data_IF_085493136685
#
_entry.id   IF_085493136685
#
_cell.length_a   1.000
_cell.length_b   1.000
_cell.length_c   1.000
_cell.angle_alpha   90.00
_cell.angle_beta   90.00
_cell.angle_gamma   90.00
#
_symmetry.space_group_name_H-M   'P 1'
#
loop_
_entity.id
_entity.type
_entity.pdbx_description
1 polymer ?
#
# COMPACT_ATOMS: atom_id res chain seq x y z
N UNK A 1 5.04 15.52 10.93
CA UNK A 1 4.53 15.16 9.62
C UNK A 1 5.66 14.25 9.15
N UNK A 2 5.48 13.41 8.86
CA UNK A 2 6.42 12.23 8.23
C UNK A 2 7.51 13.43 7.02
N UNK A 3 8.84 13.23 7.13
CA UNK A 3 9.39 13.58 5.77
C UNK A 3 8.58 12.49 4.74
N UNK A 4 8.97 13.21 3.51
CA UNK A 4 8.30 12.54 2.18
C UNK A 4 9.77 12.51 1.07
N UNK A 5 10.24 11.85 0.54
CA UNK A 5 11.26 11.93 0.06
C UNK A 5 10.89 10.69 -1.42
N UNK A 6 10.88 11.02 -2.48
CA UNK A 6 10.65 10.17 -3.90
C UNK A 6 12.01 9.93 -4.18
N UNK A 7 11.79 8.66 -4.70
CA UNK A 7 13.03 8.37 -5.48
C UNK A 7 12.74 7.56 -6.32
N UNK A 8 13.79 7.66 -7.42
CA UNK A 8 13.25 7.11 -9.03
C UNK A 8 12.59 5.62 -8.43
N UNK A 9 13.05 4.56 -7.79
CA UNK A 9 12.40 3.07 -7.32
C UNK A 9 11.30 3.09 -6.08
N UNK A 10 11.54 4.11 -5.34
CA UNK A 10 10.75 4.00 -4.11
C UNK A 10 10.37 5.43 -3.63
N UNK A 11 9.64 5.33 -2.65
CA UNK A 11 9.04 6.74 -1.51
C UNK A 11 9.12 5.88 -0.23
N UNK A 12 10.05 7.09 0.44
CA UNK A 12 10.74 6.89 2.05
C UNK A 12 9.64 7.42 2.67
N UNK A 13 9.43 7.23 3.75
CA UNK A 13 8.55 8.02 4.66
C UNK A 13 9.23 7.98 5.65
N UNK A 14 9.28 9.23 6.09
CA UNK A 14 10.70 9.52 7.85
C UNK A 14 12.13 8.65 7.32
N UNK A 15 12.47 7.90 8.31
CA UNK A 15 13.54 7.31 8.62
C UNK A 15 13.88 5.93 8.51
N UNK A 16 12.55 4.96 8.29
CA UNK A 16 12.36 3.96 8.31
C UNK A 16 11.63 2.77 7.33
N UNK A 17 10.60 3.73 6.96
CA UNK A 17 9.52 2.70 5.94
C UNK A 17 10.22 3.33 4.55
N UNK A 18 10.08 2.10 3.65
CA UNK A 18 10.01 2.19 2.31
C UNK A 18 9.29 1.96 1.30
N UNK A 19 8.56 2.45 0.66
CA UNK A 19 7.43 1.80 -0.28
C UNK A 19 7.82 1.75 -1.78
N UNK A 20 7.58 0.66 -2.45
CA UNK A 20 8.09 0.56 -3.88
C UNK A 20 7.11 -0.03 -4.49
N UNK A 21 6.93 -0.05 -5.52
CA UNK A 21 5.95 -0.54 -6.87
C UNK A 21 6.28 -1.61 -7.24
N UNK A 22 6.11 -2.52 -7.16
CA UNK A 22 6.33 -4.41 -7.87
C UNK A 22 5.92 -4.39 -9.18
N UNK A 23 6.59 -4.87 -10.21
CA UNK A 23 5.73 -5.58 -11.50
C UNK A 23 5.03 -6.97 -10.80
N UNK A 24 4.08 -7.25 -11.48
CA UNK A 24 3.81 -8.67 -11.84
C UNK A 24 3.14 -9.16 -12.58
N UNK A 25 2.98 -10.29 -12.63
CA UNK A 25 2.01 -10.98 -13.65
C UNK A 25 0.76 -10.71 -13.21
N UNK A 26 -0.54 -10.52 -14.30
CA UNK A 26 -2.13 -10.10 -13.65
C UNK A 26 -2.37 -11.44 -13.96
N UNK A 27 -3.30 -11.82 -12.87
CA UNK A 27 -3.49 -13.15 -12.73
C UNK A 27 -5.08 -12.58 -13.50
N UNK A 28 -5.28 -14.19 -14.34
CA UNK A 28 -6.76 -14.57 -14.48
C UNK A 28 -7.85 -14.18 -13.48
N UNK A 29 -8.88 -13.55 -13.35
CA UNK A 29 -10.35 -13.82 -12.74
C UNK A 29 -11.23 -14.40 -13.17
N UNK A 30 -10.31 -15.67 -12.55
CA UNK A 30 -11.38 -17.19 -13.17
C UNK A 30 -11.82 -17.58 -12.11
N UNK A 31 -11.72 -17.46 -10.53
CA UNK A 31 -11.69 -17.69 -9.05
C UNK A 31 -11.20 -18.97 -9.08
N UNK A 32 -9.77 -18.91 -9.55
CA UNK A 32 -9.13 -20.07 -9.25
C UNK A 32 -7.88 -19.67 -8.63
N UNK A 33 -7.25 -20.66 -6.94
CA UNK A 33 -6.03 -20.08 -6.69
C UNK A 33 -4.76 -20.03 -7.25
N UNK A 34 -4.12 -19.02 -7.36
CA UNK A 34 -2.98 -18.67 -7.98
C UNK A 34 -1.88 -18.34 -6.93
N UNK A 35 -0.36 -19.11 -7.55
CA UNK A 35 1.05 -18.47 -6.39
C UNK A 35 1.18 -17.53 -6.31
N UNK A 36 1.90 -16.80 -5.09
CA UNK A 36 2.18 -15.62 -4.72
C UNK A 36 2.60 -14.82 -5.96
N UNK A 37 2.28 -13.41 -6.28
CA UNK A 37 2.92 -12.70 -7.87
C UNK A 37 4.38 -12.86 -7.61
N UNK A 38 4.74 -13.46 -8.92
CA UNK A 38 6.35 -13.09 -9.28
C UNK A 38 6.58 -11.15 -9.37
N UNK A 39 7.97 -11.45 -9.03
CA UNK A 39 8.47 -10.15 -8.73
C UNK A 39 9.47 -9.87 -10.50
N UNK A 40 8.66 -8.76 -11.00
CA UNK A 40 9.45 -8.75 -12.42
C UNK A 40 10.43 -7.04 -12.63
N UNK A 41 10.46 -7.04 -11.04
CA UNK A 41 11.35 -5.47 -10.99
C UNK A 41 10.46 -4.13 -10.44
N UNK A 42 10.96 -3.58 -9.98
CA UNK A 42 10.39 -1.95 -9.56
C UNK A 42 10.15 -0.80 -10.73
N UNK A 43 8.37 -0.56 -10.54
CA UNK A 43 8.31 0.68 -11.47
C UNK A 43 9.18 2.02 -11.27
N UNK A 44 9.31 2.73 -12.00
CA UNK A 44 10.29 3.91 -11.68
C UNK A 44 8.83 4.68 -11.05
N UNK A 45 9.20 6.05 -10.15
CA UNK A 45 7.91 7.05 -9.23
C UNK A 45 8.91 8.30 -9.64
N UNK A 46 7.91 8.98 -10.46
CA UNK A 46 8.48 10.12 -10.34
C UNK A 46 7.35 11.13 -9.71
N UNK A 47 8.17 12.91 -9.35
CA UNK A 47 7.53 13.24 -8.83
C UNK A 47 6.37 14.35 -10.04
N UNK A 48 4.87 14.20 -9.53
CA UNK A 48 4.60 15.73 -10.21
C UNK A 48 5.32 16.93 -10.63
N UNK A 49 6.08 17.33 -9.78
CA UNK A 49 6.53 18.68 -9.96
C UNK A 49 7.50 18.91 -10.71
N UNK A 50 8.27 17.56 -11.39
CA UNK A 50 9.46 18.00 -12.18
C UNK A 50 8.67 17.79 -13.39
N UNK A 51 7.45 17.42 -13.58
CA UNK A 51 6.73 17.26 -14.81
C UNK A 51 5.14 18.11 -15.07
N UNK A 52 5.43 19.17 -14.34
CA UNK A 52 4.32 20.09 -14.22
C UNK A 52 3.68 20.72 -15.36
N UNK A 53 4.20 20.77 -16.68
CA UNK A 53 4.24 20.93 -18.08
C UNK A 53 3.56 20.12 -19.25
N UNK A 54 3.18 18.77 -18.31
CA UNK A 54 3.35 17.58 -19.23
C UNK A 54 2.53 16.39 -18.81
N UNK A 55 2.46 17.05 -17.51
CA UNK A 55 1.05 16.11 -17.02
C UNK A 55 -0.03 16.46 -16.60
N UNK A 56 -1.56 16.10 -16.69
CA UNK A 56 -2.95 16.11 -16.95
C UNK A 56 -2.95 17.73 -15.56
N UNK A 57 -4.09 18.57 -15.85
CA UNK A 57 -3.73 19.92 -15.37
C UNK A 57 -4.14 19.86 -13.68
N UNK A 58 -5.31 18.37 -13.34
CA UNK A 58 -6.13 17.81 -12.30
C UNK A 58 -4.64 18.19 -11.39
N UNK A 59 -3.34 16.94 -12.15
CA UNK A 59 -2.35 16.79 -10.62
C UNK A 59 -1.66 17.39 -9.83
N UNK A 60 -1.18 16.85 -8.63
CA UNK A 60 -0.96 18.34 -7.51
C UNK A 60 0.69 17.94 -7.37
N UNK A 61 1.14 19.15 -7.42
CA UNK A 61 2.81 18.97 -7.49
C UNK A 61 3.73 18.27 -6.10
N UNK A 62 2.66 17.72 -5.19
CA UNK A 62 3.22 16.99 -4.24
C UNK A 62 2.56 16.05 -4.03
N UNK A 63 2.07 15.48 -5.15
CA UNK A 63 1.85 14.00 -5.79
C UNK A 63 3.01 12.97 -6.58
N UNK A 64 2.78 12.30 -6.70
CA UNK A 64 4.03 10.88 -7.70
C UNK A 64 3.39 9.85 -8.33
N UNK A 65 3.81 10.02 -9.86
CA UNK A 65 3.58 8.71 -10.49
C UNK A 65 4.10 8.04 -10.79
N UNK A 66 3.59 7.20 -11.42
CA UNK A 66 4.37 5.60 -11.98
C UNK A 66 3.63 5.30 -13.17
N UNK A 67 4.94 5.21 -14.05
CA UNK A 67 4.30 4.51 -15.21
C UNK A 67 3.32 3.17 -15.43
N UNK A 68 2.37 3.24 -15.89
CA UNK A 68 1.54 1.99 -15.88
C UNK A 68 1.00 1.40 -17.26
N UNK A 69 0.62 0.22 -17.91
CA UNK A 69 0.29 0.12 -19.17
C UNK A 69 -0.99 -0.37 -18.70
N UNK A 70 -2.11 0.01 -19.42
CA UNK A 70 -3.67 -0.51 -19.11
C UNK A 70 -3.42 -2.26 -19.29
N UNK A 71 -4.25 -2.41 -18.17
CA UNK A 71 -4.27 -3.78 -17.64
C UNK A 71 -2.74 -4.69 -17.13
N UNK A 72 -1.61 -3.85 -16.81
CA UNK A 72 -0.65 -4.29 -15.69
C UNK A 72 -1.05 -4.17 -14.79
N UNK A 73 -0.73 -5.47 -14.08
CA UNK A 73 -0.84 -5.57 -12.60
C UNK A 73 0.37 -5.10 -11.72
N UNK A 74 -0.02 -4.56 -10.52
CA UNK A 74 1.62 -4.59 -8.99
C UNK A 74 0.89 -4.40 -7.92
N UNK A 75 1.65 -4.60 -7.19
CA UNK A 75 1.89 -5.13 -5.70
C UNK A 75 2.61 -4.21 -4.98
N UNK A 76 2.35 -3.06 -3.95
CA UNK A 76 2.67 -2.47 -3.04
C UNK A 76 3.63 -3.36 -2.10
N UNK A 77 5.44 -2.77 -2.12
CA UNK A 77 6.26 -3.49 -1.01
C UNK A 77 6.39 -2.67 -0.20
N UNK A 78 7.00 -3.20 1.23
CA UNK A 78 7.03 -2.46 2.02
C UNK A 78 8.83 -2.80 2.88
N UNK A 79 9.44 -2.12 2.69
CA UNK A 79 11.15 -2.09 3.45
C UNK A 79 10.78 -1.48 4.16
N UNK A 80 11.48 -1.70 5.90
CA UNK A 80 11.64 -1.14 6.63
C UNK A 80 13.44 -1.55 7.36
N UNK A 81 13.96 -0.41 7.73
CA UNK A 81 15.29 -0.14 8.21
C UNK A 81 15.12 -0.21 9.07
N UNK A 82 14.23 -0.29 10.15
CA UNK A 82 14.37 -0.23 11.83
C UNK A 82 13.26 -1.45 11.96
N UNK A 83 13.45 -2.43 11.96
CA UNK A 83 12.24 -3.85 12.01
C UNK A 83 11.31 -3.55 13.28
N UNK A 84 12.40 -3.04 14.67
CA UNK A 84 11.80 -2.94 15.92
C UNK A 84 11.06 -1.77 15.98
N UNK A 85 10.65 -1.24 14.77
CA UNK A 85 9.57 0.10 15.04
C UNK A 85 8.60 0.10 13.77
N UNK A 86 7.38 -0.25 14.24
CA UNK A 86 6.50 -0.57 13.36
C UNK A 86 5.69 0.44 12.92
N UNK A 87 5.25 0.80 11.48
CA UNK A 87 4.64 2.26 10.91
C UNK A 87 3.25 0.73 10.86
N UNK A 88 2.05 2.02 10.77
CA UNK A 88 0.80 1.56 10.67
C UNK A 88 0.42 2.68 8.85
N UNK A 89 0.07 1.30 7.78
CA UNK A 89 -0.01 1.87 6.73
C UNK A 89 -1.10 1.36 6.30
N UNK A 90 -1.93 2.48 5.50
CA UNK A 90 -3.20 2.56 4.92
C UNK A 90 -2.84 2.64 3.99
N UNK A 91 -3.61 1.94 2.89
CA UNK A 91 -3.25 1.84 1.30
C UNK A 91 -5.06 1.94 1.16
N UNK A 92 -5.10 2.49 -0.22
CA UNK A 92 -6.56 2.95 -0.57
C UNK A 92 -5.93 3.39 -2.19
N UNK A 93 -7.32 2.96 -3.25
CA UNK A 93 -7.46 3.20 -4.42
C UNK A 93 -8.92 3.85 -4.47
N UNK A 94 -8.84 4.98 -5.12
CA UNK A 94 -9.59 5.91 -5.73
C UNK A 94 -10.80 6.01 -4.33
N UNK A 95 -10.06 6.54 -3.14
CA UNK A 95 -10.70 6.38 -1.78
C UNK A 95 -11.43 5.58 -1.45
N UNK A 96 -11.08 3.71 -1.78
CA UNK A 96 -11.99 2.64 -0.92
C UNK A 96 -10.54 1.78 -0.15
N UNK A 97 -10.64 2.02 0.86
CA UNK A 97 -9.58 0.76 1.65
C UNK A 97 -9.67 -0.23 0.59
N UNK A 98 -8.44 -0.19 1.24
CA UNK A 98 -7.94 -1.70 0.32
C UNK A 98 -7.76 -3.15 1.23
N UNK A 99 -7.93 -2.75 2.68
CA UNK A 99 -8.03 -3.83 3.43
C UNK A 99 -9.90 -4.23 4.43
N UNK A 100 -10.48 -2.82 3.94
CA UNK A 100 -11.82 -2.85 4.61
C UNK A 100 -12.95 -3.15 3.29
N UNK A 101 -12.73 -2.57 2.43
CA UNK A 101 -13.39 -2.35 0.88
C UNK A 101 -14.71 -0.97 1.22
N UNK A 102 -13.99 -0.19 2.37
CA UNK A 102 -14.82 1.01 2.66
C UNK A 102 -14.66 2.04 2.01
N UNK A 103 -15.22 3.18 2.13
CA UNK A 103 -14.37 4.47 2.01
C UNK A 103 -13.08 4.71 3.06
N UNK A 104 -12.25 5.44 2.56
CA UNK A 104 -10.92 6.03 3.32
C UNK A 104 -11.70 6.76 4.17
N UNK A 105 -11.27 6.66 5.43
CA UNK A 105 -11.74 7.10 6.78
C UNK A 105 -10.28 8.27 7.27
N UNK A 106 -10.20 9.40 7.58
CA UNK A 106 -9.12 9.74 8.65
C UNK A 106 -9.04 8.77 9.80
N UNK A 107 -7.88 8.54 10.05
CA UNK A 107 -6.97 7.94 11.14
C UNK A 107 -7.20 6.17 11.04
N UNK A 108 -6.67 5.39 12.08
CA UNK A 108 -6.66 4.30 12.09
C UNK A 108 -7.97 3.74 13.09
N UNK A 109 -8.55 2.64 12.20
CA UNK A 109 -9.76 2.14 13.35
C UNK A 109 -9.05 0.83 13.39
N UNK A 110 -9.61 -0.08 14.65
CA UNK A 110 -9.18 -1.61 14.91
C UNK A 110 -10.23 -2.76 14.61
N UNK A 111 -11.05 -1.94 14.46
CA UNK A 111 -12.56 -3.10 14.26
C UNK A 111 -13.58 -2.43 13.41
N UNK A 112 -13.27 -2.67 11.82
CA UNK A 112 -12.74 -3.05 11.23
C UNK A 112 -11.09 -2.57 11.06
N UNK A 113 -10.21 -3.34 11.15
CA UNK A 113 -8.99 -2.78 11.22
C UNK A 113 -8.70 -1.99 9.70
N UNK A 114 -7.96 -0.87 9.49
CA UNK A 114 -8.24 -0.12 8.09
C UNK A 114 -6.68 -0.01 7.71
N UNK A 115 -5.73 -0.68 8.56
CA UNK A 115 -4.09 -0.50 8.42
C UNK A 115 -3.73 -1.60 8.13
N UNK A 116 -2.04 -1.62 7.76
CA UNK A 116 -1.35 -2.88 7.79
C UNK A 116 -0.39 -2.76 8.58
N UNK A 117 0.71 -3.41 9.49
CA UNK A 117 1.35 -3.56 10.32
C UNK A 117 3.05 -3.54 9.88
N UNK A 118 3.39 -2.47 9.11
CA UNK A 118 4.92 -2.56 8.65
C UNK A 118 6.08 -2.26 9.87
N UNK A 119 7.13 -3.37 9.82
CA UNK A 119 6.67 -4.58 9.35
C UNK A 119 5.76 -5.66 10.29
N UNK A 120 5.40 -6.63 10.62
CA UNK A 120 6.00 -7.89 9.45
C UNK A 120 5.56 -7.63 8.25
N UNK A 121 4.60 -7.01 7.77
CA UNK A 121 4.08 -6.84 6.51
C UNK A 121 4.93 -6.56 5.65
N UNK A 122 4.94 -7.18 4.54
CA UNK A 122 6.47 -7.08 3.07
C UNK A 122 5.57 -6.66 2.11
N UNK A 123 4.49 -6.50 1.90
CA UNK A 123 3.64 -6.35 0.42
C UNK A 123 2.15 -6.50 0.80
N UNK A 124 1.49 -6.11 -0.42
CA UNK A 124 -0.13 -5.60 -0.38
C UNK A 124 0.12 -5.71 -2.16
N UNK A 125 -0.77 -7.09 -2.10
CA UNK A 125 -1.02 -7.61 -3.82
C UNK A 125 -1.75 -6.77 -4.23
N UNK A 126 -3.10 -6.10 -3.47
CA UNK A 126 -4.45 -5.79 -4.28
C UNK A 126 -5.47 -5.40 -3.13
N UNK A 127 -6.61 -5.65 -3.22
CA UNK A 127 -7.90 -5.34 -2.48
C UNK A 127 -8.24 -6.93 -1.50
N UNK A 128 -8.57 -7.06 -0.35
CA UNK A 128 -9.08 -8.38 -0.04
C UNK A 128 -10.88 -8.25 -0.07
N UNK A 129 -11.13 -9.02 -0.71
CA UNK A 129 -12.25 -8.74 -1.12
C UNK A 129 -12.61 -10.18 -0.33
N UNK A 130 -12.30 -10.92 0.44
CA UNK A 130 -13.02 -11.96 1.27
C UNK A 130 -12.04 -12.56 2.29
N UNK A 131 -12.61 -13.98 2.92
CA UNK A 131 -11.30 -14.76 3.42
C UNK A 131 -10.36 -15.26 2.33
N UNK A 132 -9.06 -15.15 2.05
CA UNK A 132 -8.53 -15.40 1.62
C UNK A 132 -8.29 -15.01 -0.30
N UNK A 133 -8.91 -13.98 -0.38
CA UNK A 133 -9.39 -13.70 -1.77
C UNK A 133 -8.56 -11.98 -1.97
N UNK A 134 -7.95 -12.43 -2.93
CA UNK A 134 -7.22 -10.59 -2.94
C UNK A 134 -7.48 -10.19 -4.30
N UNK A 135 -7.98 -9.02 -4.97
CA UNK A 135 -7.99 -8.82 -6.45
C UNK A 135 -6.81 -7.90 -6.27
N UNK A 136 -5.72 -8.05 -6.98
CA UNK A 136 -4.85 -6.95 -7.61
C UNK A 136 -4.99 -6.04 -7.74
N UNK A 137 -4.34 -5.40 -7.75
CA UNK A 137 -4.02 -3.69 -8.37
C UNK A 137 -3.86 -3.71 -9.56
N UNK A 138 -4.62 -3.71 -10.94
CA UNK A 138 -4.50 -3.52 -12.00
C UNK A 138 -5.20 -2.04 -12.64
N UNK A 139 -3.97 -1.84 -13.38
CA UNK A 139 -4.38 -0.17 -14.26
C UNK A 139 -5.31 -0.70 -14.86
N UNK A 140 -6.43 0.44 -14.40
CA UNK A 140 -7.74 0.23 -15.70
C UNK A 140 -7.70 1.83 -16.26
N UNK A 141 -8.42 2.20 -17.07
CA UNK A 141 -8.57 3.55 -17.78
C UNK A 141 -9.78 4.23 -16.84
N UNK A 142 -9.35 4.84 -16.79
CA UNK A 142 -10.37 6.11 -16.38
C UNK A 142 -11.33 6.17 -16.79
N UNK A 143 -12.87 6.33 -16.10
CA UNK A 143 -13.95 6.87 -17.00
C UNK A 143 -14.66 5.87 -17.47
N UNK A 144 -14.03 4.56 -17.59
CA UNK A 144 -14.95 3.12 -18.14
C UNK A 144 -15.81 2.41 -17.17
N UNK A 145 -15.61 2.94 -15.93
CA UNK A 145 -16.56 2.13 -15.01
C UNK A 145 -16.02 0.89 -14.87
N UNK A 146 -14.45 0.87 -14.78
CA UNK A 146 -13.98 -0.68 -14.42
C UNK A 146 -13.18 -0.38 -13.06
N UNK A 147 -13.24 0.54 -12.62
CA UNK A 147 -12.43 1.45 -11.45
C UNK A 147 -13.07 -0.14 -9.90
N UNK A 148 -12.49 0.19 -9.16
CA UNK A 148 -13.08 0.03 -7.91
C UNK A 148 -13.72 1.15 -7.18
N UNK A 149 -13.45 2.48 -7.38
CA UNK A 149 -14.51 3.56 -7.27
C UNK A 149 -15.46 3.38 -7.82
N UNK A 150 -15.86 2.86 -9.40
CA UNK A 150 -16.82 2.66 -9.88
C UNK A 150 -17.89 1.14 -9.07
N UNK A 151 -17.04 0.29 -8.77
CA UNK A 151 -18.24 -0.65 -8.51
C UNK A 151 -18.12 -0.78 -7.07
N UNK A 152 -18.03 0.22 -6.46
CA UNK A 152 -18.31 0.28 -5.10
C UNK A 152 -19.37 1.63 -4.76
N UNK A 153 -18.62 2.40 -5.97
CA UNK A 153 -19.58 3.48 -4.92
C UNK A 153 -19.81 4.39 -6.43
N UNK A 154 -19.77 3.80 -7.53
CA UNK A 154 -20.78 4.31 -8.85
C UNK A 154 -20.68 5.27 -9.25
N UNK A 155 -19.66 5.64 -9.00
CA UNK A 155 -18.71 6.89 -9.62
C UNK A 155 -17.20 6.84 -9.69
N UNK A 156 -16.76 7.43 -10.86
CA UNK A 156 -14.50 7.12 -10.91
C UNK A 156 -14.47 9.08 -10.46
N UNK A 157 -14.28 9.57 -9.74
CA UNK A 157 -13.76 11.26 -9.53
C UNK A 157 -12.56 11.23 -8.74
N UNK A 158 -11.69 10.18 -8.49
CA UNK A 158 -10.26 10.31 -7.48
C UNK A 158 -9.64 9.67 -8.14
N UNK A 159 -9.48 8.50 -8.98
CA UNK A 159 -8.59 7.47 -9.51
C UNK A 159 -7.39 7.06 -8.23
N UNK A 160 -6.32 7.21 -8.58
CA UNK A 160 -4.80 6.59 -8.24
C UNK A 160 -5.05 5.56 -7.02
N UNK A 161 -4.06 5.74 -6.30
CA UNK A 161 -3.72 5.01 -5.04
C UNK A 161 -3.45 6.39 -4.26
N UNK A 162 -4.03 6.12 -2.77
CA UNK A 162 -3.57 6.81 -1.64
C UNK A 162 -2.76 5.71 -0.76
N UNK A 163 -1.66 6.29 -0.09
CA UNK A 163 -0.65 5.94 0.78
C UNK A 163 -0.64 6.50 2.14
N UNK A 164 -0.62 5.96 3.15
CA UNK A 164 -0.96 7.13 4.40
C UNK A 164 -0.20 6.52 5.55
N UNK A 165 0.79 7.12 6.07
CA UNK A 165 1.49 6.25 7.15
C UNK A 165 1.04 7.02 8.43
N UNK A 166 1.35 6.24 9.44
CA UNK A 166 1.23 6.63 10.61
C UNK A 166 2.67 5.75 11.26
N UNK A 167 3.08 6.78 11.79
CA UNK A 167 4.29 6.67 12.66
C UNK A 167 3.96 5.93 14.50
N UNK A 168 4.80 5.70 14.58
CA UNK A 168 4.77 4.58 15.92
C UNK A 168 4.19 5.93 17.20
N UNK A 169 3.54 5.40 18.05
CA UNK A 169 3.15 6.45 19.01
C UNK A 169 4.96 6.42 19.82
N UNK A 170 4.86 8.12 20.52
CA UNK A 170 6.13 8.25 20.74
C UNK A 170 6.31 7.52 22.36
N UNK A 171 7.88 7.11 22.50
CA UNK A 171 8.05 6.26 23.36
C UNK A 171 7.41 4.93 23.69
N UNK A 172 6.73 4.48 22.84
CA UNK A 172 6.27 2.77 22.16
C UNK A 172 7.14 1.75 21.96
N UNK A 173 8.49 2.62 21.15
CA UNK A 173 8.66 1.68 20.72
C UNK A 173 10.39 2.62 20.30
N UNK A 174 11.87 1.73 21.17
CA UNK A 174 13.14 2.53 21.32
C UNK A 174 13.26 3.07 19.84
N UNK A 175 13.95 4.50 19.74
CA UNK A 175 14.76 4.93 18.81
C UNK A 175 15.88 4.49 18.20
N UNK A 176 16.76 3.84 18.90
CA UNK A 176 17.67 3.29 18.50
C UNK A 176 17.42 1.63 18.12
N UNK A 177 18.44 1.20 17.82
CA UNK A 177 18.40 -0.78 17.80
C UNK A 177 18.58 -1.23 19.22
N UNK A 178 17.49 -1.85 19.61
CA UNK A 178 17.63 -2.60 20.74
C UNK A 178 19.10 -3.57 20.59
N UNK A 179 19.53 -3.53 21.81
CA UNK A 179 20.80 -5.22 21.72
C UNK A 179 20.55 -6.44 21.46
N UNK A 180 21.32 -6.89 20.52
CA UNK A 180 21.04 -7.99 20.41
C UNK A 180 20.75 -9.35 22.01
N UNK A 181 19.64 -9.61 21.55
CA UNK A 181 19.12 -10.51 23.32
C UNK A 181 18.41 -9.77 23.81
N UNK A 182 17.84 -8.17 24.00
CA UNK A 182 16.06 -7.94 24.16
C UNK A 182 15.60 -8.80 23.32
N UNK A 183 14.74 -9.17 23.68
CA UNK A 183 13.35 -9.43 23.08
C UNK A 183 12.56 -8.43 23.10
N UNK A 184 13.11 -7.38 21.40
CA UNK A 184 12.09 -6.17 20.71
C UNK A 184 10.90 -6.81 21.08
N UNK A 185 10.12 -7.00 22.02
CA UNK A 185 8.27 -7.80 21.70
C UNK A 185 8.45 -7.97 20.21
N UNK A 186 8.25 -8.97 19.82
CA UNK A 186 7.73 -8.89 18.52
C UNK A 186 6.24 -8.78 18.18
N UNK A 187 5.73 -7.47 18.03
CA UNK A 187 4.58 -6.98 18.59
C UNK A 187 3.44 -8.45 18.57
N UNK A 188 3.05 -8.53 20.14
CA UNK A 188 2.68 -10.09 20.18
C UNK A 188 1.49 -9.53 19.29
N UNK A 189 1.01 -10.10 18.29
CA UNK A 189 -0.45 -9.88 17.33
C UNK A 189 -1.71 -9.26 18.48
N UNK A 190 -2.45 -8.88 18.50
CA UNK A 190 -3.59 -8.65 18.77
C UNK A 190 -4.70 -9.73 18.65
N UNK A 191 -4.68 -10.61 19.72
CA UNK A 191 -5.26 -12.52 18.86
C UNK A 191 -6.15 -12.44 18.12
N UNK A 192 -5.96 -12.33 16.57
CA UNK A 192 -7.15 -12.71 16.01
C UNK A 192 -6.25 -14.10 15.38
N UNK A 193 -7.06 -15.23 15.61
CA UNK A 193 -6.05 -16.78 15.17
C UNK A 193 -6.36 -16.54 14.07
N UNK A 194 -4.68 -17.12 13.90
CA UNK A 194 -4.33 -17.48 12.13
C UNK A 194 -3.75 -15.76 11.65
N UNK A 195 -1.96 -16.22 12.14
CA UNK A 195 -1.19 -14.97 11.25
C UNK A 195 -0.41 -15.30 10.40
N UNK A 196 -0.27 -15.21 8.55
CA UNK A 196 0.43 -15.19 7.80
C UNK A 196 -0.22 -14.58 6.76
N UNK A 197 0.42 -13.08 6.12
CA UNK A 197 0.33 -12.64 5.03
C UNK A 197 -1.32 -11.86 4.81
N UNK A 198 -1.42 -10.49 4.25
CA UNK A 198 -2.95 -10.41 3.85
C UNK A 198 -2.92 -11.22 2.42
N UNK A 199 -3.26 -12.84 2.37
CA UNK A 199 -4.02 -12.93 1.67
C UNK A 199 -4.97 -13.84 2.45
N UNK A 200 -5.88 -13.50 3.32
CA UNK A 200 -6.76 -13.90 4.17
C UNK A 200 -8.35 -13.94 4.52
#
# INVERSE_FOLDING_TARGET
MLDVVIRLDSIRFGDHLIVSFKRTLRLADDGTVHRLPPNFGVFPVYQVADFAGRVPAGWRAGEAFIPVYQREALYVGFDHEAPWRPHAVKVAAGRINALTGEFEVDGLTSDPQNYLVCPPQLWLDGFKTGTGVVRQFVAVSFGTGHTIEAALAGAEGFGGLQITIHAPQPGRFPDERPAAGEDAAAPRPLASRGGRQVSK
#
